data_IF_139984377116
#
_entry.id   IF_139984377116
#
_cell.length_a   1.000
_cell.length_b   1.000
_cell.length_c   1.000
_cell.angle_alpha   90.00
_cell.angle_beta   90.00
_cell.angle_gamma   90.00
#
_symmetry.space_group_name_H-M   'P 1'
#
loop_
_entity.id
_entity.type
_entity.pdbx_description
1 polymer ?
#
# COMPACT_ATOMS: atom_id res chain seq x y z
N UNK A 1 -11.77 34.57 -14.43
CA UNK A 1 -11.20 33.57 -15.51
C UNK A 1 -11.08 32.14 -14.82
N UNK A 2 -11.81 30.63 -14.57
CA UNK A 2 -11.39 29.33 -14.08
C UNK A 2 -10.05 29.39 -14.56
N UNK A 3 -8.88 29.52 -13.83
CA UNK A 3 -7.25 28.50 -13.80
C UNK A 3 -7.80 27.40 -14.58
N UNK A 4 -7.36 27.29 -15.63
CA UNK A 4 -7.20 25.88 -16.67
C UNK A 4 -6.36 24.77 -15.70
N UNK A 5 -6.89 23.96 -15.14
CA UNK A 5 -6.32 23.01 -14.54
C UNK A 5 -5.11 22.61 -15.56
N UNK A 6 -3.62 22.65 -14.92
CA UNK A 6 -3.14 22.30 -16.33
C UNK A 6 -2.84 20.88 -16.90
N UNK A 7 -3.69 20.14 -16.69
CA UNK A 7 -4.02 18.48 -17.35
C UNK A 7 -5.14 18.41 -17.60
N UNK A 8 -5.52 17.37 -18.26
CA UNK A 8 -7.17 17.34 -18.59
C UNK A 8 -7.00 15.89 -18.62
N UNK A 9 -8.35 15.30 -18.43
CA UNK A 9 -8.54 13.76 -18.80
C UNK A 9 -8.87 13.60 -19.92
N UNK A 10 -8.62 12.60 -20.56
CA UNK A 10 -9.18 12.13 -21.96
C UNK A 10 -9.20 10.79 -22.22
N UNK A 11 -10.65 10.54 -22.73
CA UNK A 11 -10.71 9.07 -23.65
C UNK A 11 -9.75 8.70 -24.23
N UNK A 12 -8.74 7.98 -24.15
CA UNK A 12 -7.72 7.21 -25.62
C UNK A 12 -8.51 6.20 -26.16
N UNK A 13 -9.19 5.25 -25.68
CA UNK A 13 -9.61 3.59 -26.16
C UNK A 13 -10.59 2.87 -25.46
N UNK A 14 -10.81 1.72 -26.27
CA UNK A 14 -11.18 0.82 -24.77
C UNK A 14 -10.16 -0.49 -24.57
N UNK A 15 -9.21 -0.21 -25.26
CA UNK A 15 -8.24 -0.74 -24.48
C UNK A 15 -7.45 -0.69 -23.50
N UNK A 16 -7.04 0.90 -23.49
CA UNK A 16 -6.36 1.59 -22.71
C UNK A 16 -7.47 2.93 -21.79
N UNK A 17 -8.62 2.91 -21.53
CA UNK A 17 -9.90 3.61 -21.27
C UNK A 17 -9.12 4.71 -21.18
N UNK A 18 -8.78 5.60 -19.64
CA UNK A 18 -8.63 7.07 -19.64
C UNK A 18 -7.13 7.60 -19.92
N UNK A 19 -6.93 8.63 -20.02
CA UNK A 19 -5.79 8.93 -19.97
C UNK A 19 -5.29 10.26 -19.03
N UNK A 20 -4.55 10.75 -18.43
CA UNK A 20 -4.23 11.71 -17.82
C UNK A 20 -3.22 13.14 -19.00
N UNK A 21 -3.55 13.75 -19.28
CA UNK A 21 -2.50 14.63 -20.48
C UNK A 21 -2.47 15.98 -19.89
N UNK A 22 -1.09 16.51 -19.84
CA UNK A 22 -0.35 18.02 -19.75
C UNK A 22 -1.31 18.76 -20.71
N UNK A 23 -1.94 19.92 -20.09
CA UNK A 23 -2.03 21.21 -21.36
C UNK A 23 -0.82 22.71 -20.67
N UNK A 24 -0.08 22.58 -19.89
CA UNK A 24 1.01 23.55 -19.98
C UNK A 24 2.00 22.58 -19.50
N UNK A 25 3.31 23.37 -19.56
CA UNK A 25 4.44 22.82 -19.16
C UNK A 25 4.65 22.18 -17.69
N UNK A 26 5.32 21.03 -17.64
CA UNK A 26 5.58 20.67 -15.95
C UNK A 26 7.55 20.63 -15.89
N UNK A 27 8.38 21.32 -14.83
CA UNK A 27 9.62 21.03 -15.16
C UNK A 27 9.39 19.91 -13.98
N UNK A 28 10.95 19.36 -14.63
CA UNK A 28 11.09 17.54 -13.13
C UNK A 28 11.16 18.48 -12.02
N UNK A 29 10.28 17.81 -11.14
CA UNK A 29 10.29 18.60 -9.74
C UNK A 29 8.62 19.09 -9.66
N UNK A 30 8.25 19.22 -10.05
CA UNK A 30 6.74 20.55 -10.51
C UNK A 30 5.76 19.15 -9.89
N UNK A 31 4.90 20.11 -8.62
CA UNK A 31 3.92 19.34 -8.55
C UNK A 31 2.45 19.16 -9.86
N UNK A 32 2.06 18.51 -9.96
CA UNK A 32 1.36 18.61 -11.15
C UNK A 32 -0.59 18.88 -10.48
N UNK A 33 -0.79 17.88 -9.48
CA UNK A 33 -1.80 17.52 -8.83
C UNK A 33 -1.57 17.35 -7.19
N UNK A 34 -2.68 17.71 -6.51
CA UNK A 34 -2.76 16.80 -5.19
C UNK A 34 -4.07 16.51 -4.73
N UNK A 35 -4.50 15.61 -4.74
CA UNK A 35 -5.51 14.18 -5.11
C UNK A 35 -5.91 13.52 -3.17
N UNK A 36 -7.29 14.00 -2.92
CA UNK A 36 -7.87 13.51 -1.15
C UNK A 36 -8.72 12.20 -1.97
N UNK A 37 -8.24 10.86 -1.87
CA UNK A 37 -9.16 9.72 -2.35
C UNK A 37 -10.60 9.98 -1.68
N UNK A 38 -11.58 9.29 -2.53
CA UNK A 38 -12.89 9.06 -2.21
C UNK A 38 -13.05 8.21 -0.82
N UNK A 39 -12.37 7.37 -0.62
CA UNK A 39 -12.31 6.14 0.01
C UNK A 39 -10.38 5.76 0.59
N UNK A 40 -10.61 5.80 1.56
CA UNK A 40 -9.11 5.15 1.94
C UNK A 40 -9.08 3.73 3.59
N UNK A 41 -8.36 2.79 3.27
CA UNK A 41 -8.76 2.05 4.75
C UNK A 41 -7.30 1.72 4.75
N UNK A 42 -7.40 1.19 6.16
CA UNK A 42 -5.76 0.50 6.77
C UNK A 42 -6.36 -0.96 6.14
N UNK A 43 -4.94 -1.72 5.69
CA UNK A 43 -4.81 -3.20 5.85
C UNK A 43 -5.22 -3.84 6.76
N UNK A 44 -6.11 -4.91 6.96
CA UNK A 44 -6.78 -5.62 8.18
C UNK A 44 -5.69 -5.76 9.17
N UNK A 45 -4.92 -6.64 8.44
CA UNK A 45 -3.64 -7.39 8.90
C UNK A 45 -2.46 -6.28 10.21
N UNK A 46 -2.36 -5.19 9.28
CA UNK A 46 -1.33 -3.64 9.35
C UNK A 46 -2.31 -3.24 10.69
N UNK A 47 -3.58 -3.27 11.04
CA UNK A 47 -4.33 -3.00 12.00
C UNK A 47 -4.58 -3.59 13.49
N UNK A 48 -4.29 -4.78 13.02
CA UNK A 48 -4.56 -6.52 13.90
C UNK A 48 -3.00 -6.61 14.41
N UNK A 49 -1.82 -6.34 13.98
CA UNK A 49 -0.49 -6.24 13.94
C UNK A 49 -0.40 -4.73 14.67
N UNK A 50 -1.31 -3.98 15.16
CA UNK A 50 -1.05 -2.70 15.89
C UNK A 50 -0.59 -1.65 15.50
N UNK A 51 -0.30 -1.58 14.43
CA UNK A 51 -0.21 0.05 13.47
C UNK A 51 -1.07 0.61 14.05
N UNK A 52 -1.10 1.55 14.42
CA UNK A 52 -2.01 2.57 14.96
C UNK A 52 -2.44 3.54 14.07
N UNK A 53 -3.35 3.81 13.32
CA UNK A 53 -3.68 4.90 11.78
C UNK A 53 -4.42 5.77 12.48
N UNK A 54 -5.23 6.93 11.99
CA UNK A 54 -6.10 7.32 12.06
C UNK A 54 -7.29 6.59 11.24
N UNK A 55 -8.26 6.21 11.45
CA UNK A 55 -8.96 5.91 10.46
C UNK A 55 -9.38 6.34 9.20
N UNK A 56 -9.61 7.72 9.33
CA UNK A 56 -9.94 8.16 8.24
C UNK A 56 -8.34 8.72 6.90
N UNK A 57 -7.52 9.16 7.51
CA UNK A 57 -6.46 10.17 6.73
C UNK A 57 -5.05 9.05 6.84
N UNK A 58 -5.17 7.72 7.70
CA UNK A 58 -4.02 7.01 7.36
C UNK A 58 -3.03 7.46 8.60
N UNK A 59 -3.37 8.54 8.76
CA UNK A 59 -2.09 9.63 9.62
C UNK A 59 -1.09 8.54 11.12
N UNK A 60 -0.10 8.10 11.09
CA UNK A 60 -0.20 7.16 12.45
C UNK A 60 -0.51 7.99 13.68
N UNK A 61 -1.04 7.52 14.43
CA UNK A 61 -1.46 7.87 16.32
C UNK A 61 -0.01 7.47 17.15
N UNK A 62 0.61 6.91 16.77
CA UNK A 62 1.92 6.55 17.80
C UNK A 62 2.90 7.67 17.62
N UNK A 63 3.70 8.21 19.09
CA UNK A 63 4.50 8.79 18.71
C UNK A 63 6.00 8.07 17.68
N UNK A 64 6.67 9.07 17.51
CA UNK A 64 7.60 8.48 16.56
C UNK A 64 8.78 7.62 17.87
N UNK A 65 8.64 8.06 19.12
CA UNK A 65 9.41 7.30 20.05
C UNK A 65 8.59 6.11 21.03
N UNK A 66 7.39 6.02 20.17
CA UNK A 66 6.43 5.01 20.71
C UNK A 66 6.49 3.63 19.31
N UNK A 67 6.79 4.16 18.51
CA UNK A 67 6.78 3.31 17.15
C UNK A 67 8.13 2.88 17.20
N UNK A 68 8.88 3.42 16.93
CA UNK A 68 10.90 3.03 17.55
C UNK A 68 11.11 1.71 18.45
N UNK A 69 10.05 2.24 19.44
CA UNK A 69 10.53 1.24 20.62
C UNK A 69 9.39 -0.03 21.07
N UNK A 70 8.11 -0.03 19.70
CA UNK A 70 7.34 -1.12 19.26
C UNK A 70 8.64 -2.25 18.38
N UNK A 71 8.88 -1.40 17.56
CA UNK A 71 9.31 -1.94 16.10
C UNK A 71 10.57 -2.15 16.05
N UNK A 72 11.31 -1.89 17.52
CA UNK A 72 13.01 -2.49 17.66
C UNK A 72 12.69 -3.06 18.82
N UNK A 73 11.63 -3.33 19.06
CA UNK A 73 11.45 -4.05 20.83
C UNK A 73 12.22 -3.57 21.91
N UNK A 74 12.87 -2.43 21.45
CA UNK A 74 13.75 -1.56 22.67
C UNK A 74 12.97 -0.89 23.51
N UNK A 75 12.24 -0.84 24.90
CA UNK A 75 11.49 -0.08 25.61
C UNK A 75 12.54 1.17 26.34
N UNK A 76 13.53 0.64 26.21
CA UNK A 76 14.53 2.09 26.93
C UNK A 76 15.25 3.09 25.37
N UNK A 77 14.78 3.00 24.61
CA UNK A 77 14.79 3.58 23.11
C UNK A 77 14.36 4.96 23.64
N UNK A 78 15.40 6.01 23.28
CA UNK A 78 15.21 7.33 23.71
C UNK A 78 15.86 7.94 22.17
N UNK A 79 14.66 8.51 21.41
CA UNK A 79 15.10 9.51 20.39
C UNK A 79 15.64 10.72 20.25
N UNK A 80 16.88 11.24 19.66
CA UNK A 80 17.11 12.78 19.54
C UNK A 80 16.23 13.57 19.29
N UNK A 81 16.13 14.77 19.86
CA UNK A 81 15.22 15.51 19.08
C UNK A 81 13.35 15.49 19.24
N UNK A 82 12.97 15.24 20.17
CA UNK A 82 11.52 14.90 20.68
C UNK A 82 10.68 16.02 19.54
N UNK A 83 11.21 17.06 19.45
CA UNK A 83 10.14 17.92 18.97
C UNK A 83 10.45 18.02 17.58
N UNK A 84 11.11 17.28 17.00
CA UNK A 84 10.69 16.71 15.38
C UNK A 84 10.06 15.59 15.07
N UNK A 85 8.98 15.27 16.29
CA UNK A 85 8.46 14.37 16.29
C UNK A 85 6.74 14.84 15.78
N UNK A 86 6.35 14.25 14.37
CA UNK A 86 5.23 15.07 13.82
C UNK A 86 3.63 14.69 14.80
N UNK A 87 3.11 13.52 15.40
CA UNK A 87 2.33 13.13 15.89
C UNK A 87 1.93 14.21 17.22
N UNK A 88 1.15 14.78 17.38
CA UNK A 88 0.01 15.12 17.90
C UNK A 88 -0.76 15.03 19.38
N UNK A 89 -0.37 13.70 20.18
CA UNK A 89 -1.25 13.16 20.59
C UNK A 89 -2.49 13.91 21.37
N UNK A 90 -2.45 15.27 21.57
CA UNK A 90 -3.59 15.88 22.31
C UNK A 90 -4.25 15.98 21.14
N UNK A 91 -4.70 16.15 20.54
CA UNK A 91 -5.43 16.03 19.15
C UNK A 91 -6.39 15.27 19.02
N UNK A 92 -5.94 13.91 19.24
CA UNK A 92 -6.33 12.59 19.50
C UNK A 92 -7.60 12.55 19.90
N UNK A 93 -8.41 12.19 19.04
CA UNK A 93 -10.09 11.80 19.65
C UNK A 93 -10.54 10.06 18.90
N UNK A 94 -11.62 9.87 19.52
CA UNK A 94 -12.13 8.46 19.05
C UNK A 94 -13.67 8.70 19.49
N UNK A 95 -14.18 7.63 18.36
CA UNK A 95 -15.45 7.80 18.18
C UNK A 95 -16.34 7.38 19.88
N UNK A 96 -17.06 7.80 20.06
CA UNK A 96 -17.73 7.55 21.40
C UNK A 96 -18.54 6.14 21.51
N UNK A 97 -18.86 5.67 20.39
CA UNK A 97 -19.82 4.34 20.13
C UNK A 97 -18.97 3.41 20.28
N UNK A 98 -17.84 3.26 19.64
CA UNK A 98 -17.36 2.03 19.01
C UNK A 98 -15.56 2.30 19.11
N UNK A 99 -14.84 3.55 20.01
CA UNK A 99 -13.64 3.69 20.24
C UNK A 99 -12.79 3.51 19.06
N UNK A 100 -13.55 3.85 17.72
CA UNK A 100 -12.28 3.84 16.47
C UNK A 100 -11.42 5.33 16.46
N UNK A 101 -10.44 5.55 16.30
CA UNK A 101 -9.24 6.76 16.84
C UNK A 101 -9.52 7.27 15.42
N UNK A 102 -9.09 8.93 15.99
CA UNK A 102 -8.68 10.01 14.95
C UNK A 102 -7.63 10.58 15.21
N UNK A 103 -6.90 11.58 13.71
CA UNK A 103 -5.88 11.70 14.60
C UNK A 103 -6.24 13.35 14.99
N UNK A 104 -7.95 13.67 14.95
CA UNK A 104 -8.68 15.13 15.39
C UNK A 104 -9.43 15.20 14.95
N UNK A 105 -10.54 16.24 15.92
CA UNK A 105 -11.95 15.92 15.48
C UNK A 105 -12.51 16.37 13.91
N UNK A 106 -11.87 16.97 12.90
CA UNK A 106 -11.84 17.34 11.90
C UNK A 106 -12.04 16.09 11.23
N UNK A 107 -10.92 14.91 11.20
CA UNK A 107 -10.94 13.67 10.86
C UNK A 107 -11.93 12.71 11.07
N UNK A 108 -12.70 12.62 12.23
CA UNK A 108 -13.45 12.28 12.85
C UNK A 108 -14.74 12.56 12.50
N UNK A 109 -15.57 13.69 12.13
CA UNK A 109 -16.68 14.24 11.67
C UNK A 109 -16.24 14.03 10.60
N UNK A 110 -15.30 14.12 9.35
CA UNK A 110 -15.05 13.87 8.11
C UNK A 110 -15.80 12.20 7.70
N UNK A 111 -15.17 11.65 8.74
CA UNK A 111 -15.16 9.95 8.96
C UNK A 111 -16.80 9.75 9.13
N UNK A 112 -17.30 10.48 9.56
CA UNK A 112 -18.48 10.12 10.30
C UNK A 112 -19.96 10.72 9.25
N UNK A 113 -19.41 11.73 8.65
CA UNK A 113 -20.56 12.23 7.28
C UNK A 113 -20.39 11.38 6.50
N UNK A 114 -19.18 10.74 5.99
CA UNK A 114 -18.91 10.04 4.89
C UNK A 114 -19.02 8.66 5.29
N UNK A 115 -19.14 8.16 5.72
CA UNK A 115 -18.99 6.36 6.00
C UNK A 115 -19.07 5.82 7.40
N UNK A 116 -18.26 6.38 8.54
CA UNK A 116 -18.53 5.97 9.80
C UNK A 116 -19.55 5.46 10.39
N UNK A 117 -20.65 6.39 10.61
CA UNK A 117 -21.92 6.24 11.05
C UNK A 117 -22.73 5.05 10.53
N UNK A 118 -22.23 4.60 9.09
CA UNK A 118 -22.85 3.52 8.66
C UNK A 118 -22.18 2.06 8.98
N UNK A 119 -20.64 2.34 9.11
CA UNK A 119 -19.90 0.87 9.83
C UNK A 119 -19.37 1.36 11.39
N UNK A 120 -20.12 2.15 12.09
CA UNK A 120 -19.70 2.23 13.59
C UNK A 120 -20.33 0.86 13.92
N UNK A 121 -19.65 0.10 14.87
CA UNK A 121 -20.08 -1.24 15.44
C UNK A 121 -20.79 -0.88 16.97
N UNK A 122 -21.25 0.29 17.01
CA UNK A 122 -21.56 1.28 18.22
C UNK A 122 -21.23 -0.21 19.67
N UNK A 123 -20.11 -0.33 19.59
CA UNK A 123 -19.83 -1.39 20.79
C UNK A 123 -17.96 -1.10 20.94
N UNK A 124 -17.90 -0.43 22.46
CA UNK A 124 -16.17 -0.14 22.60
C UNK A 124 -15.27 -1.39 22.67
N UNK A 125 -15.67 -2.67 22.85
CA UNK A 125 -15.29 -3.65 22.83
C UNK A 125 -15.31 -4.20 21.46
N UNK A 126 -14.46 -5.30 21.09
CA UNK A 126 -14.67 -6.23 20.02
C UNK A 126 -15.64 -7.15 20.36
N UNK A 127 -16.58 -7.26 19.48
CA UNK A 127 -17.76 -8.13 19.21
C UNK A 127 -17.51 -9.49 17.98
N UNK A 128 -16.74 -10.58 18.51
CA UNK A 128 -16.33 -11.35 17.37
C UNK A 128 -17.92 -11.88 16.57
N UNK A 129 -19.12 -11.41 16.87
CA UNK A 129 -20.43 -11.85 16.80
C UNK A 129 -20.80 -10.33 15.43
N UNK A 130 -20.19 -8.93 15.80
CA UNK A 130 -20.56 -8.41 14.87
C UNK A 130 -20.67 -8.78 13.28
N UNK A 131 -21.20 -8.50 12.42
CA UNK A 131 -21.30 -8.77 10.84
C UNK A 131 -20.12 -8.57 10.05
N UNK A 132 -19.43 -6.89 10.71
CA UNK A 132 -18.28 -6.31 9.97
C UNK A 132 -16.90 -6.85 10.65
N UNK A 133 -17.21 -7.58 12.03
CA UNK A 133 -15.88 -8.11 12.46
C UNK A 133 -15.84 -9.18 11.65
N UNK A 134 -17.16 -10.50 11.65
CA UNK A 134 -16.76 -11.40 10.83
C UNK A 134 -16.17 -10.98 9.43
N UNK A 135 -17.07 -10.11 8.72
CA UNK A 135 -16.13 -9.84 7.41
C UNK A 135 -15.26 -9.68 7.56
N UNK A 136 -14.82 -8.98 8.26
CA UNK A 136 -12.88 -8.53 8.27
C UNK A 136 -11.99 -9.77 8.88
N UNK A 137 -12.63 -10.09 9.59
CA UNK A 137 -11.67 -12.09 10.12
C UNK A 137 -11.85 -12.82 8.81
N UNK A 138 -13.11 -12.88 8.44
CA UNK A 138 -13.54 -13.71 7.05
C UNK A 138 -12.27 -13.61 6.10
N UNK A 139 -12.06 -11.77 5.60
CA UNK A 139 -11.30 -11.67 4.36
C UNK A 139 -9.75 -11.95 5.79
N UNK A 140 -9.30 -11.37 6.75
CA UNK A 140 -7.89 -11.91 7.08
C UNK A 140 -7.55 -13.55 6.87
N UNK A 141 -8.66 -14.42 6.96
CA UNK A 141 -7.93 -15.71 6.94
C UNK A 141 -8.15 -16.32 5.34
N UNK A 142 -8.76 -15.17 4.08
CA UNK A 142 -8.11 -15.72 3.04
C UNK A 142 -7.24 -15.08 2.64
N UNK A 143 -6.52 -13.75 2.76
CA UNK A 143 -5.92 -12.79 2.30
C UNK A 143 -4.25 -12.89 2.98
N UNK A 144 -3.49 -13.89 3.28
CA UNK A 144 -2.66 -13.42 4.79
C UNK A 144 -1.48 -12.66 3.83
N UNK A 145 -0.73 -11.80 4.83
CA UNK A 145 0.29 -10.91 4.52
C UNK A 145 1.64 -11.45 3.49
N UNK A 146 1.56 -10.52 2.20
CA UNK A 146 1.70 -9.08 2.33
C UNK A 146 -0.12 -8.78 1.50
N UNK A 147 -0.46 -7.83 2.57
CA UNK A 147 -2.05 -7.28 1.81
C UNK A 147 -1.89 -6.32 0.53
N UNK A 148 -2.42 -6.58 -0.55
CA UNK A 148 -2.67 -5.41 -1.40
C UNK A 148 -3.81 -4.83 -1.88
N UNK A 149 -4.85 -5.24 -0.52
CA UNK A 149 -6.00 -4.65 -0.78
C UNK A 149 -7.04 -5.34 0.38
N UNK A 150 -7.98 -4.66 0.82
CA UNK A 150 -9.05 -4.94 1.94
C UNK A 150 -10.23 -5.14 1.80
N UNK A 151 -11.03 -5.82 2.03
CA UNK A 151 -12.14 -6.19 2.05
C UNK A 151 -13.27 -4.88 2.56
N UNK A 152 -12.98 -4.23 3.51
CA UNK A 152 -13.36 -3.03 4.22
C UNK A 152 -13.57 -1.84 3.17
N UNK A 153 -12.62 -1.94 2.43
CA UNK A 153 -12.95 -0.95 0.97
C UNK A 153 -13.76 -0.73 0.57
N UNK A 154 -14.29 -1.80 0.26
CA UNK A 154 -15.60 -2.18 -0.08
C UNK A 154 -17.17 -1.46 0.67
N UNK A 155 -16.64 -2.14 2.13
CA UNK A 155 -17.66 -1.72 3.28
C UNK A 155 -17.67 -0.21 3.35
N UNK A 156 -16.53 0.45 3.21
CA UNK A 156 -16.73 1.86 2.87
C UNK A 156 -17.04 2.62 1.55
N UNK A 157 -17.10 2.35 0.58
CA UNK A 157 -17.36 2.53 -0.68
C UNK A 157 -19.17 2.31 -0.34
N UNK A 158 -19.78 1.47 0.19
CA UNK A 158 -20.92 1.00 -0.14
C UNK A 158 -21.25 2.38 1.16
N UNK A 159 -20.89 2.04 2.31
CA UNK A 159 -21.55 2.84 3.88
C UNK A 159 -21.05 4.82 2.59
N UNK A 160 -20.34 4.90 1.80
CA UNK A 160 -20.38 6.36 1.46
C UNK A 160 -21.67 6.44 0.40
N UNK A 161 -21.86 5.95 -0.34
CA UNK A 161 -22.63 6.39 -0.87
C UNK A 161 -24.41 5.92 -0.51
N UNK A 162 -24.66 4.81 0.68
CA UNK A 162 -25.63 5.31 1.86
C UNK A 162 -25.60 6.26 2.57
N UNK A 163 -24.26 7.27 2.76
CA UNK A 163 -24.11 8.30 3.74
C UNK A 163 -24.60 9.70 3.04
N UNK A 164 -24.43 9.68 1.42
CA UNK A 164 -24.11 10.78 0.18
C UNK A 164 -25.78 11.41 0.68
N UNK A 165 -25.58 12.47 0.51
CA UNK A 165 -26.86 13.28 0.09
C UNK A 165 -27.77 12.83 -1.22
N UNK A 166 -26.36 13.04 -2.17
CA UNK A 166 -26.63 12.40 -3.86
C UNK A 166 -26.12 10.89 -3.92
N UNK A 167 -26.57 9.99 -3.51
CA UNK A 167 -26.57 8.30 -3.50
C UNK A 167 -26.35 8.07 -4.83
N UNK A 168 -27.29 8.67 -6.25
CA UNK A 168 -26.42 8.26 -6.97
C UNK A 168 -25.37 8.52 -8.25
N UNK A 169 -25.22 10.35 -7.98
CA UNK A 169 -24.18 10.44 -7.55
C UNK A 169 -22.75 9.94 -7.55
N UNK A 170 -23.03 9.61 -5.86
CA UNK A 170 -21.54 8.86 -5.23
C UNK A 170 -21.69 7.69 -5.70
N UNK A 171 -22.62 6.73 -6.30
CA UNK A 171 -22.52 5.29 -6.91
C UNK A 171 -22.02 5.31 -8.39
N UNK A 172 -22.33 6.32 -9.09
CA UNK A 172 -21.67 6.44 -10.73
C UNK A 172 -20.29 7.13 -10.33
N UNK A 173 -19.58 7.94 -9.02
CA UNK A 173 -18.39 7.82 -8.89
C UNK A 173 -17.55 6.48 -8.96
N UNK A 174 -17.34 5.88 -8.19
CA UNK A 174 -17.37 4.61 -8.21
C UNK A 174 -17.24 3.84 -9.26
N UNK A 175 -18.65 3.91 -9.98
CA UNK A 175 -18.40 2.99 -11.42
C UNK A 175 -17.77 4.01 -12.41
N UNK A 176 -17.03 5.18 -12.21
CA UNK A 176 -16.35 5.63 -13.23
C UNK A 176 -14.90 4.61 -13.42
N UNK A 177 -14.08 3.85 -12.45
CA UNK A 177 -13.10 3.31 -12.26
C UNK A 177 -12.98 2.11 -12.90
N UNK A 178 -11.57 1.59 -13.34
CA UNK A 178 -11.79 0.11 -13.70
C UNK A 178 -12.27 -0.41 -13.63
N UNK A 179 -13.23 -1.47 -13.80
CA UNK A 179 -14.34 -2.66 -13.76
C UNK A 179 -14.64 -3.69 -14.29
N UNK A 180 -14.12 -3.69 -15.65
CA UNK A 180 -14.65 -4.12 -16.72
C UNK A 180 -14.36 -6.03 -16.50
N UNK A 181 -15.17 -6.60 -17.49
CA UNK A 181 -16.46 -7.46 -18.28
C UNK A 181 -16.75 -8.94 -18.40
N UNK A 182 -17.51 -9.18 -17.90
CA UNK A 182 -18.06 -11.03 -18.20
C UNK A 182 -16.77 -11.59 -18.24
N UNK A 183 -16.49 -11.88 -19.60
CA UNK A 183 -15.12 -12.72 -19.56
C UNK A 183 -13.50 -12.37 -19.20
N UNK A 184 -13.27 -10.97 -18.73
CA UNK A 184 -12.34 -10.51 -18.03
C UNK A 184 -12.45 -10.48 -17.16
N UNK A 185 -13.18 -10.54 -16.29
CA UNK A 185 -14.20 -10.37 -15.16
C UNK A 185 -13.59 -11.56 -14.38
N UNK A 186 -14.25 -12.87 -14.84
CA UNK A 186 -13.95 -14.09 -14.67
C UNK A 186 -12.62 -14.41 -14.48
N UNK A 187 -11.66 -14.31 -15.87
CA UNK A 187 -10.17 -14.55 -15.57
C UNK A 187 -9.81 -13.67 -14.98
N UNK A 188 -10.35 -12.40 -14.67
CA UNK A 188 -9.31 -11.45 -13.36
C UNK A 188 -9.23 -12.05 -12.06
N UNK A 189 -10.52 -12.29 -11.74
CA UNK A 189 -11.42 -13.17 -10.29
C UNK A 189 -10.21 -14.19 -10.40
N UNK A 190 -10.41 -15.39 -11.42
CA UNK A 190 -9.70 -16.68 -11.58
C UNK A 190 -8.08 -16.27 -11.24
N UNK A 191 -7.54 -14.92 -11.37
CA UNK A 191 -6.09 -14.18 -11.08
C UNK A 191 -6.21 -13.98 -10.20
N UNK A 192 -6.96 -12.87 -9.21
CA UNK A 192 -7.01 -12.17 -8.01
C UNK A 192 -6.89 -13.23 -6.87
N UNK A 193 -8.13 -14.68 -7.00
CA UNK A 193 -8.57 -15.30 -5.69
C UNK A 193 -7.85 -16.55 -6.27
N UNK A 194 -8.18 -17.21 -7.62
CA UNK A 194 -8.24 -18.51 -8.19
C UNK A 194 -9.36 -19.10 -8.04
N UNK A 195 -9.16 -20.04 -9.25
CA UNK A 195 -10.51 -21.19 -9.14
C UNK A 195 -10.97 -21.76 -7.64
N UNK A 196 -10.18 -22.16 -6.59
CA UNK A 196 -10.48 -22.68 -5.60
C UNK A 196 -11.19 -21.44 -4.73
N UNK A 197 -11.33 -20.09 -5.25
CA UNK A 197 -11.76 -19.15 -4.09
C UNK A 197 -13.50 -18.54 -4.39
N UNK A 198 -13.97 -19.44 -5.58
CA UNK A 198 -15.93 -18.95 -5.86
C UNK A 198 -16.11 -18.88 -4.74
N UNK A 199 -16.47 -19.72 -3.79
CA UNK A 199 -16.89 -20.26 -2.15
C UNK A 199 -16.69 -18.88 -1.38
N UNK A 200 -15.26 -18.67 -0.99
CA UNK A 200 -14.74 -17.68 -0.22
C UNK A 200 -14.85 -16.22 -1.18
N UNK A 201 -15.38 -15.91 -2.17
CA UNK A 201 -16.18 -14.70 -2.52
C UNK A 201 -17.61 -14.75 -2.63
N UNK A 202 -18.41 -15.56 -2.38
CA UNK A 202 -19.50 -15.46 -1.92
C UNK A 202 -19.84 -15.45 -0.54
N UNK A 203 -18.75 -16.38 -0.11
CA UNK A 203 -19.29 -15.95 1.27
C UNK A 203 -18.53 -14.51 1.91
N UNK A 204 -18.07 -13.82 1.44
CA UNK A 204 -17.41 -12.35 1.45
C UNK A 204 -19.01 -11.53 1.09
N UNK A 205 -19.47 -11.70 0.35
CA UNK A 205 -20.49 -10.99 -1.03
C UNK A 205 -21.67 -10.98 0.16
N UNK A 206 -22.31 -12.80 0.90
CA UNK A 206 -22.88 -13.03 1.54
C UNK A 206 -23.05 -12.31 2.71
N UNK A 207 -21.84 -12.03 3.56
CA UNK A 207 -21.49 -11.09 4.40
C UNK A 207 -21.93 -9.81 4.34
N UNK A 208 -20.97 -9.15 3.23
CA UNK A 208 -21.54 -7.54 3.12
C UNK A 208 -23.21 -7.04 2.84
N UNK A 209 -23.37 -8.37 2.38
CA UNK A 209 -24.98 -8.46 1.81
C UNK A 209 -25.76 -8.26 3.18
N UNK A 210 -26.11 -8.75 4.39
CA UNK A 210 -25.69 -8.92 5.76
C UNK A 210 -25.62 -7.92 6.07
N UNK A 211 -24.42 -7.59 6.77
CA UNK A 211 -23.81 -6.17 6.99
C UNK A 211 -24.56 -4.73 6.37
N UNK A 212 -24.50 -4.68 5.14
CA UNK A 212 -24.61 -3.61 4.86
C UNK A 212 -25.24 -3.14 3.42
N UNK A 213 -26.11 -3.88 3.05
CA UNK A 213 -27.73 -4.09 2.64
C UNK A 213 -28.31 -2.95 2.20
N UNK A 214 -28.62 -2.24 1.43
CA UNK A 214 -29.33 -0.65 1.14
C UNK A 214 -29.78 -0.76 -0.20
N UNK A 215 -31.04 -1.01 -0.75
CA UNK A 215 -31.47 -0.24 -2.25
C UNK A 215 -30.99 0.95 -2.82
N UNK A 216 -30.37 1.14 -2.61
CA UNK A 216 -29.35 2.35 -3.49
C UNK A 216 -27.51 1.55 -3.82
N UNK A 217 -27.61 0.32 -3.77
CA UNK A 217 -26.74 -0.37 -3.66
C UNK A 217 -26.57 -1.75 -3.87
N UNK A 218 -28.03 -2.01 -4.02
CA UNK A 218 -28.42 -3.52 -4.26
C UNK A 218 -27.33 -4.43 -5.61
N UNK A 219 -27.23 -3.53 -6.67
CA UNK A 219 -26.60 -3.55 -8.11
C UNK A 219 -25.01 -4.32 -7.57
N UNK A 220 -24.78 -3.80 -6.38
CA UNK A 220 -23.22 -4.40 -5.93
C UNK A 220 -23.31 -5.46 -5.70
N UNK A 221 -24.60 -6.08 -4.63
CA UNK A 221 -24.53 -7.35 -3.81
C UNK A 221 -25.25 -8.43 -4.63
N UNK A 222 -25.05 -7.85 -5.76
CA UNK A 222 -25.62 -8.88 -7.07
C UNK A 222 -24.11 -10.32 -6.89
N UNK A 223 -24.08 -11.21 -7.74
CA UNK A 223 -22.96 -11.87 -7.86
C UNK A 223 -22.32 -11.30 -8.75
N UNK A 224 -22.99 -10.50 -9.74
CA UNK A 224 -22.07 -9.51 -11.28
C UNK A 224 -21.25 -8.58 -10.35
N UNK A 225 -22.33 -7.93 -9.77
CA UNK A 225 -21.83 -6.71 -9.03
C UNK A 225 -20.77 -6.75 -8.01
N UNK A 226 -20.95 -7.36 -7.68
CA UNK A 226 -19.86 -7.77 -6.26
C UNK A 226 -18.59 -8.21 -6.93
N UNK A 227 -18.39 -8.93 -7.85
CA UNK A 227 -17.08 -9.42 -8.68
C UNK A 227 -16.90 -8.22 -9.44
N UNK A 228 -17.28 -7.55 -10.10
CA UNK A 228 -17.35 -6.02 -10.15
C UNK A 228 -16.49 -5.03 -9.15
N UNK A 229 -17.18 -4.62 -8.29
CA UNK A 229 -16.39 -4.33 -7.19
C UNK A 229 -15.05 -4.73 -6.30
N UNK A 230 -14.54 -6.09 -6.58
CA UNK A 230 -13.40 -6.79 -6.12
C UNK A 230 -12.87 -6.48 -7.56
N UNK A 231 -13.28 -6.41 -8.35
CA UNK A 231 -12.17 -5.85 -9.98
C UNK A 231 -11.99 -4.54 -9.44
N UNK A 232 -12.49 -3.89 -9.17
CA UNK A 232 -12.25 -1.91 -9.18
C UNK A 232 -11.13 -2.20 -7.70
N UNK A 233 -11.25 -2.39 -6.85
CA UNK A 233 -10.73 -2.18 -5.53
C UNK A 233 -9.37 -2.80 -6.04
N UNK A 234 -8.81 -3.96 -6.86
CA UNK A 234 -7.91 -4.59 -7.28
C UNK A 234 -6.91 -4.16 -8.40
N UNK A 235 -8.35 -3.47 -9.40
CA UNK A 235 -6.83 -2.44 -10.52
C UNK A 235 -6.66 -1.40 -10.15
N UNK A 236 -7.87 -0.68 -8.85
CA UNK A 236 -7.62 0.83 -8.88
C UNK A 236 -6.99 1.76 -7.80
N UNK A 237 -6.31 0.40 -6.63
CA UNK A 237 -6.42 0.26 -5.37
C UNK A 237 -4.85 1.57 -5.47
N UNK A 238 -4.84 2.32 -4.24
CA UNK A 238 -3.58 2.99 -4.55
C UNK A 238 -2.75 2.42 -3.19
N UNK A 239 -1.83 1.89 -2.83
CA UNK A 239 -1.18 2.05 -1.63
C UNK A 239 -0.84 3.05 -0.86
N UNK A 240 -1.27 3.35 0.51
CA UNK A 240 -0.93 4.52 1.36
C UNK A 240 -0.19 3.69 2.37
N UNK A 241 1.08 4.11 2.42
CA UNK A 241 2.05 4.02 3.64
C UNK A 241 2.40 5.18 4.30
N UNK A 242 2.22 5.20 5.60
CA UNK A 242 2.82 6.23 6.24
C UNK A 242 3.41 5.68 7.64
N UNK A 243 4.73 6.71 7.97
CA UNK A 243 5.62 6.28 8.86
C UNK A 243 5.39 7.57 10.00
N UNK A 244 5.70 7.74 11.17
CA UNK A 244 6.01 8.56 12.63
C UNK A 244 7.56 8.76 12.29
N UNK A 245 8.45 7.98 12.23
CA UNK A 245 9.59 7.65 12.03
C UNK A 245 10.33 8.30 10.93
N UNK A 246 9.80 8.08 9.62
CA UNK A 246 10.01 8.68 8.10
C UNK A 246 10.26 9.95 8.56
N UNK A 247 8.95 10.77 8.76
CA UNK A 247 8.80 11.71 8.37
C UNK A 247 9.54 13.00 10.26
N UNK A 248 9.99 12.30 11.27
CA UNK A 248 10.76 12.50 12.30
C UNK A 248 12.20 12.13 11.93
N UNK A 249 12.96 11.59 10.61
CA UNK A 249 14.04 11.26 9.74
C UNK A 249 13.97 12.67 9.12
N UNK A 250 13.59 12.85 8.62
CA UNK A 250 12.61 14.19 7.62
C UNK A 250 13.13 15.00 7.85
N UNK A 251 12.32 15.34 9.20
CA UNK A 251 12.29 16.85 10.14
C UNK A 251 14.19 17.01 10.92
N UNK A 252 14.03 15.84 11.54
CA UNK A 252 15.21 15.93 12.08
C UNK A 252 16.74 16.16 11.45
N UNK A 253 16.73 15.20 10.09
CA UNK A 253 17.86 15.62 8.80
C UNK A 253 17.51 16.84 8.38
N UNK A 254 16.71 17.96 8.29
CA UNK A 254 16.76 19.72 7.90
C UNK A 254 16.49 20.19 9.25
N UNK A 255 17.35 20.15 10.25
CA UNK A 255 17.44 20.87 11.16
C UNK A 255 19.13 21.30 11.06
N UNK A 256 19.27 22.97 11.20
CA UNK A 256 20.78 23.19 11.07
C UNK A 256 21.47 23.27 12.13
N UNK A 257 22.47 21.57 12.30
CA UNK A 257 22.90 21.51 13.90
C UNK A 257 24.59 21.48 12.99
N UNK A 258 25.60 22.17 13.91
CA UNK A 258 27.04 21.88 13.53
C UNK A 258 27.52 20.43 13.24
N UNK A 259 28.29 20.52 12.13
CA UNK A 259 28.84 19.06 11.49
C UNK A 259 28.78 17.90 12.52
N UNK A 260 29.92 18.02 13.66
CA UNK A 260 29.58 16.89 14.76
C UNK A 260 28.44 16.01 15.34
N UNK A 261 28.00 16.85 15.30
CA UNK A 261 26.41 16.81 15.87
C UNK A 261 25.68 16.19 14.98
N UNK A 262 25.39 16.57 13.42
CA UNK A 262 24.68 15.61 12.30
C UNK A 262 25.49 14.75 11.99
N UNK A 263 26.95 13.89 12.23
CA UNK A 263 27.12 13.06 12.19
C UNK A 263 26.43 12.32 13.09
N UNK A 264 26.59 12.58 14.11
CA UNK A 264 26.05 11.84 15.12
C UNK A 264 24.46 11.62 15.09
N UNK A 265 24.04 11.96 14.76
CA UNK A 265 22.57 12.02 14.67
C UNK A 265 22.24 11.08 13.13
N UNK A 266 22.94 11.32 11.86
CA UNK A 266 23.38 10.25 10.94
C UNK A 266 23.67 8.96 11.24
N UNK A 267 24.86 8.93 12.08
CA UNK A 267 24.85 7.68 12.56
C UNK A 267 23.65 6.72 13.57
N UNK A 268 23.44 7.81 14.14
CA UNK A 268 22.15 7.02 15.24
C UNK A 268 20.76 7.03 14.46
N UNK A 269 20.68 7.56 13.26
CA UNK A 269 19.48 6.79 12.60
C UNK A 269 20.14 5.71 11.44
N UNK A 270 21.05 5.57 11.12
CA UNK A 270 21.77 4.24 10.70
C UNK A 270 21.08 3.12 11.26
N UNK A 271 22.16 3.10 12.62
CA UNK A 271 21.69 2.36 13.69
C UNK A 271 20.27 1.79 14.14
N UNK A 272 19.03 2.94 14.14
CA UNK A 272 18.03 2.95 14.02
C UNK A 272 17.41 1.71 13.13
N UNK A 273 17.66 2.36 12.12
CA UNK A 273 17.20 1.41 10.54
C UNK A 273 17.60 -0.14 11.09
N UNK A 274 18.48 -0.38 10.97
CA UNK A 274 19.55 -1.73 11.16
C UNK A 274 18.78 -1.99 12.33
N UNK A 275 18.59 -2.03 12.88
CA UNK A 275 17.49 -2.08 14.11
C UNK A 275 16.30 -2.84 14.09
N UNK A 276 15.67 -1.93 13.50
CA UNK A 276 14.18 -2.07 12.76
C UNK A 276 14.30 -2.74 11.53
N UNK A 277 15.31 -3.16 10.69
CA UNK A 277 14.94 -4.04 10.03
C UNK A 277 15.61 -5.67 10.19
N UNK A 278 16.35 -5.26 11.86
CA UNK A 278 16.64 -6.69 12.15
C UNK A 278 15.25 -7.32 13.03
N UNK A 279 14.39 -6.43 12.95
CA UNK A 279 13.39 -7.05 14.32
C UNK A 279 11.83 -6.66 13.60
N UNK A 280 11.79 -5.80 12.79
CA UNK A 280 10.47 -5.87 11.93
C UNK A 280 10.39 -5.99 10.64
N UNK A 281 11.92 -6.38 10.20
CA UNK A 281 12.09 -6.48 8.44
C UNK A 281 11.83 -5.37 7.25
N UNK A 282 10.79 -5.66 6.51
CA UNK A 282 10.52 -4.65 6.08
C UNK A 282 8.90 -4.29 6.37
N UNK A 283 8.42 -4.42 7.29
CA UNK A 283 6.80 -3.86 7.81
C UNK A 283 7.01 -2.54 8.76
N UNK A 284 7.36 -1.68 8.57
CA UNK A 284 7.67 -0.70 9.02
C UNK A 284 6.43 0.63 9.00
N UNK A 285 5.67 0.80 8.22
CA UNK A 285 4.64 1.79 7.60
C UNK A 285 3.27 1.04 8.08
N UNK A 286 2.32 2.28 8.93
CA UNK A 286 1.04 2.41 8.82
C UNK A 286 0.65 1.88 7.14
N UNK A 287 -0.07 0.83 6.77
CA UNK A 287 -0.14 0.90 5.28
C UNK A 287 -2.24 0.57 5.44
N UNK A 288 -2.10 0.41 4.19
CA UNK A 288 -3.15 0.95 3.56
C UNK A 288 -3.86 0.79 2.22
N UNK A 289 -5.09 0.80 1.88
CA UNK A 289 -5.19 1.18 0.51
C UNK A 289 -6.25 2.18 0.12
N UNK A 290 -6.25 2.97 -0.75
CA UNK A 290 -7.39 4.15 -1.30
C UNK A 290 -7.48 4.31 -2.68
N UNK A 291 -8.74 4.91 -3.24
CA UNK A 291 -8.99 5.31 -4.26
C UNK A 291 -9.52 6.85 -4.94
N UNK A 292 -8.53 6.77 -5.73
CA UNK A 292 -8.20 8.30 -6.45
C UNK A 292 -8.53 8.34 -7.41
N UNK A 293 -9.69 9.28 -7.91
CA UNK A 293 -10.48 9.41 -9.02
C UNK A 293 -9.62 10.02 -10.13
N UNK A 294 -8.31 10.84 -10.02
CA UNK A 294 -7.98 11.41 -11.20
C UNK A 294 -6.64 10.71 -11.40
N UNK A 295 -5.66 10.19 -10.20
CA UNK A 295 -4.83 9.04 -10.19
C UNK A 295 -5.11 7.60 -11.10
N UNK A 296 -5.99 7.13 -10.41
CA UNK A 296 -6.54 6.22 -11.59
C UNK A 296 -6.57 6.48 -13.19
N UNK A 297 -6.81 7.17 -13.77
CA UNK A 297 -6.61 7.66 -15.31
C UNK A 297 -4.98 8.13 -15.60
N UNK A 298 -4.24 7.43 -14.89
CA UNK A 298 -2.52 7.98 -15.17
C UNK A 298 -2.14 6.56 -15.57
N UNK A 299 -2.22 6.48 -16.80
CA UNK A 299 -1.53 5.14 -17.49
C UNK A 299 -0.50 4.62 -16.51
N UNK A 300 0.33 3.57 -17.23
CA UNK A 300 1.68 2.96 -16.97
C UNK A 300 2.51 3.38 -18.15
N UNK A 301 3.92 3.68 -17.89
CA UNK A 301 5.05 4.03 -18.73
C UNK A 301 6.25 3.25 -17.64
N UNK A 302 7.25 2.02 -18.32
CA UNK A 302 8.24 1.97 -17.88
C UNK A 302 9.53 2.89 -17.61
N UNK A 303 8.80 4.13 -18.51
CA UNK A 303 10.03 5.26 -18.48
C UNK A 303 8.98 5.89 -18.04
N UNK A 304 8.04 6.06 -16.82
CA UNK A 304 7.59 7.19 -16.72
C UNK A 304 7.76 8.77 -16.32
N UNK A 305 6.92 9.71 -16.72
CA UNK A 305 7.08 10.96 -16.58
C UNK A 305 6.65 11.80 -15.25
N UNK A 306 5.99 10.85 -14.54
CA UNK A 306 5.39 11.69 -13.03
C UNK A 306 5.83 10.56 -11.98
N UNK A 307 5.58 10.68 -10.86
CA UNK A 307 5.29 9.78 -9.48
C UNK A 307 4.43 10.06 -8.76
N UNK A 308 4.02 8.96 -7.60
CA UNK A 308 2.87 9.27 -6.70
C UNK A 308 3.97 9.63 -5.68
N UNK A 309 3.43 10.67 -4.34
CA UNK A 309 4.31 10.59 -3.30
C UNK A 309 2.93 11.07 -2.18
N UNK A 310 3.28 10.96 -0.87
CA UNK A 310 2.58 11.05 0.55
C UNK A 310 3.41 12.01 1.05
N UNK A 311 4.06 13.27 0.83
CA UNK A 311 4.47 14.29 1.67
C UNK A 311 4.18 14.04 2.83
N UNK A 312 3.07 14.48 3.12
CA UNK A 312 2.43 14.58 4.27
C UNK A 312 1.95 13.70 5.55
N UNK A 313 2.60 12.58 4.96
CA UNK A 313 2.25 11.51 6.37
C UNK A 313 0.77 11.26 6.48
N UNK A 314 0.00 10.78 5.71
CA UNK A 314 -1.31 11.08 5.74
C UNK A 314 -1.78 10.33 4.37
N UNK A 315 -3.06 9.93 3.73
CA UNK A 315 -3.76 9.76 2.51
C UNK A 315 -3.94 10.58 1.65
N UNK A 316 -3.43 11.96 1.87
CA UNK A 316 -3.20 12.68 0.59
C UNK A 316 -2.04 12.51 -0.47
N UNK A 317 -2.41 12.33 -1.60
CA UNK A 317 -1.71 12.40 -2.88
C UNK A 317 -1.12 13.28 -3.48
N UNK A 318 0.35 13.55 -3.49
CA UNK A 318 0.89 14.11 -4.46
C UNK A 318 1.31 13.59 -6.31
N UNK A 319 0.84 14.10 -7.22
CA UNK A 319 1.85 13.85 -8.53
C UNK A 319 2.62 14.45 -8.82
N UNK A 320 4.04 14.42 -8.87
CA UNK A 320 5.06 15.29 -9.11
C UNK A 320 5.54 14.79 -10.37
N UNK A 321 5.99 15.90 -11.05
CA UNK A 321 6.90 15.48 -12.57
C UNK A 321 8.21 14.96 -12.26
N UNK A 322 8.70 13.76 -13.07
CA UNK A 322 10.13 13.41 -12.50
C UNK A 322 10.60 13.88 -13.52
N UNK A 323 10.25 14.24 -14.79
CA UNK A 323 11.32 14.83 -15.65
C UNK A 323 10.46 15.99 -16.78
N UNK A 324 10.59 16.18 -17.77
CA UNK A 324 9.69 17.32 -18.31
C UNK A 324 8.58 17.33 -18.74
N UNK A 325 7.21 17.67 -18.87
CA UNK A 325 6.41 17.44 -19.48
C UNK A 325 5.97 18.37 -20.19
N UNK A 326 5.55 18.16 -21.45
CA UNK A 326 5.25 19.10 -22.87
C UNK A 326 3.85 19.36 -22.71
N UNK A 327 3.52 20.36 -23.23
CA UNK A 327 1.35 20.23 -23.32
C UNK A 327 1.41 19.80 -24.39
N UNK A 328 0.05 18.57 -24.31
CA UNK A 328 0.12 17.25 -24.77
C UNK A 328 0.39 16.14 -24.60
N UNK A 329 1.76 15.97 -23.41
CA UNK A 329 2.08 14.75 -23.64
C UNK A 329 1.19 13.87 -22.29
N UNK A 330 1.20 12.32 -22.29
CA UNK A 330 0.67 11.92 -21.25
C UNK A 330 0.93 11.96 -20.04
N UNK A 331 0.91 11.94 -19.59
CA UNK A 331 1.23 12.14 -17.71
C UNK A 331 1.05 10.70 -17.30
N UNK A 332 1.99 10.01 -17.26
CA UNK A 332 2.36 7.98 -17.09
C UNK A 332 2.88 7.84 -15.84
N UNK A 333 2.62 7.22 -14.59
CA UNK A 333 3.43 6.87 -13.98
C UNK A 333 3.55 5.37 -13.68
N UNK A 334 4.52 5.03 -12.91
CA UNK A 334 5.22 3.36 -12.88
C UNK A 334 3.79 2.83 -12.48
N UNK A 335 3.60 1.23 -12.51
CA UNK A 335 3.09 0.42 -11.44
C UNK A 335 3.61 -0.70 -11.25
N UNK A 336 4.71 -0.87 -11.47
CA UNK A 336 5.95 -1.45 -10.81
C UNK A 336 7.16 -0.89 -9.61
N UNK A 337 7.10 -1.56 -9.12
CA UNK A 337 8.44 -1.21 -8.07
C UNK A 337 9.63 -0.60 -8.93
N UNK A 338 10.72 0.32 -8.73
CA UNK A 338 12.20 0.57 -8.98
C UNK A 338 12.62 -0.61 -9.52
N UNK A 339 12.90 -1.50 -8.45
CA UNK A 339 13.95 -2.90 -8.99
C UNK A 339 12.86 -3.23 -10.14
N UNK A 340 12.23 -3.18 -10.35
CA UNK A 340 10.94 -3.98 -12.09
C UNK A 340 11.34 -2.95 -12.73
N UNK A 341 11.78 -2.51 -12.79
CA UNK A 341 11.93 -0.84 -13.86
C UNK A 341 13.33 -1.55 -14.50
N UNK A 342 14.40 -1.71 -13.90
CA UNK A 342 15.66 -2.03 -14.19
C UNK A 342 15.54 -4.37 -14.61
N UNK A 343 14.64 -4.61 -14.83
CA UNK A 343 14.62 -5.70 -15.38
C UNK A 343 14.39 -5.97 -16.39
N UNK A 344 14.26 -7.17 -17.89
CA UNK A 344 14.19 -6.99 -18.53
C UNK A 344 12.58 -6.76 -19.19
N UNK A 345 12.64 -6.38 -20.39
CA UNK A 345 11.18 -6.02 -21.02
C UNK A 345 10.25 -7.37 -20.78
N UNK A 346 10.74 -8.49 -20.83
CA UNK A 346 10.19 -9.67 -20.62
C UNK A 346 9.64 -9.99 -19.06
N UNK A 347 10.51 -9.67 -18.40
CA UNK A 347 10.08 -9.52 -16.87
C UNK A 347 9.14 -8.45 -16.79
N UNK A 348 9.21 -7.38 -16.84
CA UNK A 348 8.42 -6.42 -16.72
C UNK A 348 6.99 -6.76 -17.62
N UNK A 349 6.85 -7.28 -18.78
CA UNK A 349 5.43 -7.79 -19.04
C UNK A 349 5.20 -8.62 -18.58
N UNK A 350 5.95 -9.84 -18.05
CA UNK A 350 5.31 -10.50 -17.10
C UNK A 350 4.59 -10.17 -15.72
N UNK A 351 5.30 -9.80 -15.32
CA UNK A 351 4.63 -8.69 -13.81
C UNK A 351 3.31 -7.81 -14.38
N UNK A 352 3.53 -6.91 -15.33
CA UNK A 352 2.28 -6.34 -15.47
C UNK A 352 1.32 -7.49 -16.06
N UNK A 353 1.25 -8.57 -16.21
CA UNK A 353 0.56 -9.38 -16.98
C UNK A 353 -0.06 -10.55 -16.22
N UNK A 354 0.58 -11.02 -15.32
CA UNK A 354 0.36 -11.76 -13.98
C UNK A 354 0.58 -11.53 -12.59
N UNK A 355 -0.69 -11.88 -11.79
CA UNK A 355 -0.85 -12.14 -10.65
C UNK A 355 -0.14 -12.75 -10.13
N UNK A 356 0.68 -13.80 -10.64
CA UNK A 356 0.21 -15.63 -10.21
C UNK A 356 1.71 -16.05 -9.52
N UNK A 357 2.65 -15.22 -9.50
CA UNK A 357 3.84 -15.97 -8.91
C UNK A 357 4.18 -15.39 -7.42
N UNK A 358 4.41 -14.67 -7.00
CA UNK A 358 4.95 -14.49 -5.31
C UNK A 358 3.99 -15.24 -4.44
N UNK A 359 2.68 -15.01 -4.54
CA UNK A 359 1.74 -16.01 -3.58
C UNK A 359 2.15 -17.70 -3.35
N UNK A 360 2.41 -18.20 -4.67
CA UNK A 360 2.72 -19.43 -4.36
C UNK A 360 4.24 -19.61 -3.95
N UNK A 361 5.38 -18.79 -4.07
CA UNK A 361 6.54 -18.46 -3.25
C UNK A 361 5.89 -18.58 -2.14
N UNK A 362 5.51 -17.45 -1.71
CA UNK A 362 5.07 -17.20 -0.06
C UNK A 362 4.33 -18.40 0.65
N UNK A 363 3.48 -19.06 -0.50
CA UNK A 363 2.74 -19.79 0.09
C UNK A 363 3.36 -21.55 0.59
N UNK A 364 4.49 -21.76 -0.02
CA UNK A 364 5.51 -22.97 0.25
C UNK A 364 6.43 -22.37 1.04
N UNK A 365 6.88 -20.97 1.29
CA UNK A 365 7.77 -20.53 2.43
C UNK A 365 6.82 -21.01 4.06
N UNK A 366 5.52 -20.35 3.64
CA UNK A 366 4.76 -20.27 4.64
C UNK A 366 4.17 -22.03 5.05
N UNK A 367 4.25 -22.81 4.28
CA UNK A 367 3.63 -24.40 4.50
C UNK A 367 5.32 -24.82 4.98
N UNK A 368 6.66 -24.18 4.53
CA UNK A 368 7.62 -24.97 5.30
C UNK A 368 7.98 -24.69 6.65
N UNK A 369 7.42 -22.83 6.94
CA UNK A 369 7.16 -22.31 8.43
C UNK A 369 5.96 -22.79 9.02
N UNK A 370 5.04 -23.89 8.42
CA UNK A 370 4.03 -24.52 9.38
C UNK A 370 4.11 -24.82 10.67
N UNK A 371 5.21 -25.52 11.00
CA UNK A 371 5.40 -26.04 12.27
C UNK A 371 6.51 -25.01 13.25
N UNK A 372 6.52 -23.84 12.91
CA UNK A 372 7.35 -22.98 13.83
C UNK A 372 6.22 -21.49 13.77
N UNK A 373 5.10 -21.27 13.06
CA UNK A 373 3.98 -20.82 13.32
C UNK A 373 2.73 -21.24 14.99
N UNK A 374 2.87 -22.43 14.68
CA UNK A 374 2.23 -23.16 15.96
C UNK A 374 2.86 -23.21 17.09
N UNK A 375 4.02 -22.84 17.15
CA UNK A 375 4.78 -22.70 18.93
C UNK A 375 4.60 -21.69 19.24
N UNK A 376 4.82 -20.43 18.16
CA UNK A 376 4.79 -18.92 18.82
C UNK A 376 3.16 -18.42 19.45
N UNK A 377 1.90 -19.16 19.36
CA UNK A 377 0.80 -19.13 19.77
C UNK A 377 0.24 -19.34 21.72
N UNK A 378 1.52 -19.93 22.05
CA UNK A 378 1.54 -20.18 23.56
C UNK A 378 3.10 -19.97 24.18
N UNK A 379 3.44 -19.00 24.36
CA UNK A 379 4.64 -18.92 25.35
C UNK A 379 4.92 -17.34 25.44
N UNK A 380 4.00 -16.57 26.06
CA UNK A 380 4.77 -15.53 26.74
C UNK A 380 5.56 -16.67 27.86
N UNK A 381 6.95 -16.00 27.90
CA UNK A 381 7.76 -16.40 28.85
C UNK A 381 9.09 -16.56 28.10
N UNK A 382 10.55 -15.54 28.10
CA UNK A 382 11.93 -15.87 28.56
C UNK A 382 12.92 -15.88 27.35
N UNK A 383 13.75 -14.84 27.41
CA UNK A 383 14.81 -15.38 26.48
C UNK A 383 15.92 -16.79 27.12
N UNK A 384 16.18 -17.29 26.30
CA UNK A 384 18.07 -16.90 25.98
C UNK A 384 18.04 -17.87 25.10
N UNK A 385 18.96 -17.49 23.76
CA UNK A 385 20.57 -17.30 24.10
C UNK A 385 21.56 -18.45 23.59
N UNK A 386 21.47 -18.04 22.30
CA UNK A 386 22.69 -18.96 21.81
C UNK A 386 23.16 -18.14 19.97
N UNK A 387 24.54 -17.58 20.19
CA UNK A 387 25.19 -17.06 18.90
C UNK A 387 25.46 -18.21 17.94
N UNK A 388 24.63 -17.72 16.63
CA UNK A 388 25.64 -18.67 15.43
C UNK A 388 25.83 -17.36 14.38
N UNK A 389 26.83 -17.22 14.33
CA UNK A 389 27.79 -16.41 13.49
C UNK A 389 28.24 -17.33 12.38
N UNK A 390 27.92 -16.99 10.96
CA UNK A 390 28.86 -17.04 9.91
C UNK A 390 28.65 -16.04 8.94
N UNK A 391 29.03 -14.66 8.95
CA UNK A 391 30.58 -14.64 7.84
C UNK A 391 30.26 -15.27 6.16
N UNK A 392 30.25 -14.31 5.37
CA UNK A 392 30.57 -12.82 4.80
C UNK A 392 31.45 -12.66 3.86
N UNK A 393 31.70 -12.05 3.25
CA UNK A 393 32.37 -11.66 1.92
C UNK A 393 31.47 -10.97 1.11
N UNK A 394 31.30 -9.53 0.24
CA UNK A 394 32.09 -8.54 0.32
C UNK A 394 31.68 -7.38 -0.14
N UNK A 395 31.70 -6.44 0.46
CA UNK A 395 32.17 -5.06 -0.30
C UNK A 395 32.44 -3.98 0.27
N UNK A 396 33.36 -3.26 -0.06
CA UNK A 396 34.39 -2.27 0.08
C UNK A 396 33.85 -1.34 0.37
N UNK A 397 34.47 -0.64 1.74
CA UNK A 397 34.57 1.08 2.05
C UNK A 397 34.25 1.62 1.13
N UNK A 398 33.27 2.33 0.81
CA UNK A 398 33.52 3.57 0.08
C UNK A 398 32.55 4.60 0.99
N UNK A 399 33.36 5.93 1.02
CA UNK A 399 32.74 6.88 1.52
C UNK A 399 31.72 7.57 0.71
N UNK A 400 30.62 6.94 0.88
CA UNK A 400 29.33 7.46 -0.01
C UNK A 400 28.96 9.23 0.23
N UNK A 401 28.78 10.01 -0.04
CA UNK A 401 27.88 11.26 1.04
C UNK A 401 26.28 10.95 1.09
N UNK A 402 25.87 11.64 2.00
CA UNK A 402 24.69 11.29 2.64
C UNK A 402 23.23 11.02 1.89
N UNK A 403 23.82 11.82 0.39
CA UNK A 403 22.59 11.74 -0.31
C UNK A 403 22.09 10.16 -0.55
N UNK A 404 22.77 9.14 -0.58
CA UNK A 404 22.41 7.84 -0.61
C UNK A 404 21.39 7.65 0.14
N UNK A 405 21.27 7.84 1.59
CA UNK A 405 20.41 7.77 2.29
C UNK A 405 18.98 7.85 2.47
N UNK A 406 18.87 9.03 1.55
CA UNK A 406 17.46 9.26 1.27
C UNK A 406 16.90 9.08 0.12
N UNK A 407 18.02 8.16 -0.56
CA UNK A 407 17.40 7.73 -1.54
C UNK A 407 16.83 6.20 -1.33
N UNK A 408 17.70 5.78 -0.42
CA UNK A 408 17.29 4.14 0.19
C UNK A 408 15.77 4.60 1.24
N UNK A 409 15.75 5.57 1.89
CA UNK A 409 14.52 5.73 2.00
C UNK A 409 13.46 5.66 0.99
N UNK A 410 13.62 6.33 0.30
CA UNK A 410 12.41 6.33 -1.24
C UNK A 410 12.18 5.15 -1.52
N UNK A 411 13.11 4.00 -1.35
CA UNK A 411 13.43 2.80 -1.59
C UNK A 411 12.43 1.68 -0.68
N UNK A 412 12.42 2.53 0.37
CA UNK A 412 11.06 2.30 1.54
C UNK A 412 9.66 2.86 1.32
N UNK A 413 9.83 3.66 1.10
CA UNK A 413 8.41 4.30 0.61
C UNK A 413 7.72 3.31 -0.79
N UNK A 414 8.42 2.42 -1.41
CA UNK A 414 8.29 1.74 -2.44
C UNK A 414 6.61 1.15 -2.27
N UNK A 415 7.14 0.70 -0.90
CA UNK A 415 5.84 -0.48 -0.26
C UNK A 415 4.84 -0.43 -0.69
N UNK A 416 4.46 1.15 -0.61
CA UNK A 416 3.30 1.70 -1.13
C UNK A 416 2.74 1.32 -2.57
N UNK A 417 3.96 1.12 -3.42
CA UNK A 417 3.74 0.88 -4.96
C UNK A 417 3.32 -0.37 -5.16
N UNK A 418 2.51 -1.53 -4.57
CA UNK A 418 2.44 -2.93 -4.80
C UNK A 418 1.04 -3.47 -4.98
N UNK A 419 0.33 -1.91 -5.00
CA UNK A 419 -1.21 -2.16 -5.69
C UNK A 419 -1.35 -2.52 -6.96
N UNK A 420 -0.93 -1.88 -8.00
CA UNK A 420 -0.94 -1.57 -9.45
C UNK A 420 -0.34 -3.34 -10.29
N UNK A 421 1.70 -3.45 -9.52
CA UNK A 421 1.81 -4.84 -10.19
C UNK A 421 1.11 -5.77 -10.73
N UNK A 422 -0.08 -6.62 -10.04
CA UNK A 422 -0.34 -7.55 -10.47
C UNK A 422 -1.94 -7.05 -11.19
N UNK A 423 -2.58 -6.54 -11.79
CA UNK A 423 -3.96 -6.46 -12.00
C UNK A 423 -4.17 -5.96 -13.55
N UNK A 424 -2.94 -5.68 -14.26
CA UNK A 424 -3.13 -5.24 -15.40
C UNK A 424 -2.94 -5.90 -16.74
N UNK A 425 -4.42 -6.09 -17.73
CA UNK A 425 -3.87 -6.94 -18.61
C UNK A 425 -3.71 -6.52 -19.80
N UNK A 426 -1.88 -6.23 -20.25
CA UNK A 426 -1.96 -5.19 -21.05
C UNK A 426 -0.25 -5.15 -21.40
N UNK A 427 0.37 -5.39 -22.95
CA UNK A 427 1.72 -5.15 -22.97
C UNK A 427 1.92 -4.31 -23.23
N UNK A 428 3.10 -3.28 -22.49
CA UNK A 428 3.33 -1.66 -22.10
C UNK A 428 4.08 -1.71 -23.53
N UNK A 429 3.79 -0.87 -24.33
CA UNK A 429 4.02 0.16 -25.30
C UNK A 429 4.89 1.37 -25.57
N UNK A 430 5.60 1.53 -24.25
CA UNK A 430 6.17 3.29 -24.32
C UNK A 430 7.47 2.86 -24.88
N UNK A 431 8.15 4.03 -24.75
CA UNK A 431 9.51 4.22 -25.71
C UNK A 431 10.84 3.16 -25.06
N UNK A 432 10.81 3.19 -24.04
CA UNK A 432 11.86 1.87 -23.45
C UNK A 432 11.54 0.85 -23.93
N UNK A 433 9.99 0.20 -23.85
CA UNK A 433 9.45 -1.00 -23.82
C UNK A 433 9.60 -1.79 -25.43
N UNK A 434 9.61 -0.05 -26.49
CA UNK A 434 9.90 -0.15 -27.89
C UNK A 434 11.23 -0.47 -28.60
N UNK A 435 12.12 0.12 -27.81
CA UNK A 435 13.58 0.10 -27.64
C UNK A 435 14.06 -1.04 -27.48
N UNK A 436 13.44 -1.93 -26.34
CA UNK A 436 14.12 -2.97 -26.06
C UNK A 436 13.36 -4.85 -27.06
N UNK A 437 12.81 -4.25 -27.85
CA UNK A 437 11.93 -5.14 -28.67
C UNK A 437 12.55 -6.69 -29.02
N UNK A 438 13.91 -6.16 -29.53
CA UNK A 438 14.72 -7.27 -30.06
C UNK A 438 15.94 -7.41 -29.10
N UNK A 439 16.04 -7.11 -27.92
CA UNK A 439 16.27 -7.68 -26.78
C UNK A 439 16.33 -9.55 -27.04
N UNK A 440 17.42 -9.95 -26.51
CA UNK A 440 17.34 -11.52 -25.75
C UNK A 440 16.29 -11.48 -25.10
N UNK A 441 15.39 -12.06 -24.70
CA UNK A 441 14.40 -12.80 -23.72
C UNK A 441 15.20 -14.01 -22.79
N UNK A 442 16.91 -13.22 -22.28
CA UNK A 442 17.64 -13.47 -20.75
C UNK A 442 16.89 -13.33 -19.64
N UNK A 443 16.21 -14.47 -19.31
CA UNK A 443 16.19 -14.71 -17.62
C UNK A 443 17.63 -15.11 -17.03
N UNK A 444 18.76 -14.24 -16.89
CA UNK A 444 19.82 -15.19 -16.14
C UNK A 444 19.18 -16.55 -15.57
N UNK A 445 19.90 -17.75 -15.53
CA UNK A 445 20.53 -18.26 -14.89
C UNK A 445 20.47 -18.13 -12.97
N UNK A 446 21.05 -16.83 -13.10
CA UNK A 446 20.84 -16.44 -11.46
C UNK A 446 19.61 -15.81 -11.34
N UNK A 447 18.56 -15.67 -12.20
CA UNK A 447 16.88 -15.26 -11.54
C UNK A 447 15.96 -16.26 -11.23
N UNK A 448 16.97 -17.75 -10.92
CA UNK A 448 16.04 -18.65 -10.33
C UNK A 448 16.75 -19.06 -9.32
N UNK A 449 17.58 -19.19 -8.58
CA UNK A 449 18.76 -19.01 -7.51
C UNK A 449 19.04 -18.00 -6.32
N UNK A 450 17.50 -17.10 -6.00
CA UNK A 450 18.03 -16.50 -5.16
C UNK A 450 16.89 -17.07 -3.44
N UNK A 451 16.40 -18.65 -3.58
CA UNK A 451 15.50 -18.59 -3.42
C UNK A 451 15.84 -20.71 -2.91
N UNK A 452 16.79 -20.77 -3.29
CA UNK A 452 17.41 -22.75 -3.42
C UNK A 452 18.70 -23.11 -2.45
N UNK A 453 19.67 -22.18 -1.73
CA UNK A 453 20.82 -23.09 -1.55
C UNK A 453 20.25 -22.84 0.79
N UNK A 454 20.09 -23.82 0.86
CA UNK A 454 20.34 -24.70 1.77
C UNK A 454 19.42 -26.04 2.47
N UNK A 455 19.36 -26.87 1.18
CA UNK A 455 19.04 -28.13 1.57
C UNK A 455 20.67 -29.35 1.15
N UNK A 456 21.30 -29.27 2.37
CA UNK A 456 22.16 -30.67 2.77
C UNK A 456 21.62 -31.44 3.64
N UNK A 457 20.89 -32.49 3.37
CA UNK A 457 20.91 -33.67 4.29
C UNK A 457 22.12 -33.94 5.24
N UNK A 458 21.80 -33.71 6.43
CA UNK A 458 22.61 -34.68 7.47
C UNK A 458 21.85 -35.82 7.68
N UNK A 459 22.69 -37.25 6.99
CA UNK A 459 22.29 -38.46 7.22
C UNK A 459 22.87 -38.55 8.78
N UNK A 460 22.24 -39.32 9.43
CA UNK A 460 22.36 -40.02 11.19
C UNK A 460 22.66 -41.20 10.47
N UNK A 461 24.02 -41.55 11.26
CA UNK A 461 24.47 -42.92 11.34
C UNK A 461 24.58 -43.03 12.88
#
# INVERSE_FOLDING_TARGET
MMETQGYEVRFINESKGKGLFATQCFNAGDIIFEERPLVCCQFSWNGAYRYAACDFCMRPLESTEENARRLTGKKDLVLPYPECCPTDKKSHIQCKQCSVRYCCADCRDAAWSQYHKTLCTQSRTRDPSHPLEQLNDTWKQMHYPPETATIMLVARMIANVRQAEDQEGAFRLFMQFCHKTKNEEEEFVHKLLGKPFSDQLQMLREQINHALYADCVQQWLTQEGFLSLVALVGTNGQGVGTSPISEWVKNASALELPEEEKKKLDKFIENLYDELSKEAGTFLNSEGTALYSLQSACNHSCDANAEVAFPYSNFQLVMRATKDINPGDEICVSYVSECVLDRSRHTRHKILSSARERERESLKDLEKDRPRLRSSIFWGIKMKGEKVACQGQLFMSINLPVVDVVDKLKAQYTVARVCYSQHYLFACRCTKCESQVEDPDVTSEEESDESSEEEKEFEID
#
